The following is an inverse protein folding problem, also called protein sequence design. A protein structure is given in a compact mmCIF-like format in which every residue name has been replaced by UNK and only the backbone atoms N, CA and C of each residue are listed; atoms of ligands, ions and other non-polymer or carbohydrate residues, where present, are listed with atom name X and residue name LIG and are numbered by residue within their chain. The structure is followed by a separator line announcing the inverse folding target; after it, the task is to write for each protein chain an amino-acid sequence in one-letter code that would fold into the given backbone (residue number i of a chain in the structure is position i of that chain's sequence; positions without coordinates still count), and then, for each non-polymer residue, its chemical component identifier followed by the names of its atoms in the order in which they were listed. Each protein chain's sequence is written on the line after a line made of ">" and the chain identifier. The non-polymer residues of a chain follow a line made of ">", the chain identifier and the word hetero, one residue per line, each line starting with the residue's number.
data_IF_358098814128
#
_entry.id   IF_358098814128
#
_cell.length_a   1.000
_cell.length_b   1.000
_cell.length_c   1.000
_cell.angle_alpha   90.00
_cell.angle_beta   90.00
_cell.angle_gamma   90.00
#
_symmetry.space_group_name_H-M   'P 1'
#
loop_
_entity.id
_entity.type
_entity.pdbx_description
1 polymer ?
#
# COMPACT_ATOMS: atom_id res chain seq x y z
N UNK A 1 35.56 -13.81 -7.44
CA UNK A 1 34.46 -13.34 -6.35
C UNK A 1 34.51 -11.78 -6.39
N UNK A 2 33.14 -11.64 -7.17
CA UNK A 2 33.12 -9.92 -7.13
C UNK A 2 31.92 -9.68 -5.88
N UNK A 3 32.24 -8.76 -5.22
CA UNK A 3 30.99 -8.65 -3.91
C UNK A 3 29.78 -7.78 -4.49
N UNK A 4 28.64 -8.71 -3.92
CA UNK A 4 27.26 -7.81 -4.42
C UNK A 4 27.40 -6.53 -4.15
N UNK A 5 26.94 -5.27 -4.28
CA UNK A 5 27.05 -4.23 -4.02
C UNK A 5 25.86 -3.81 -2.89
N UNK A 6 26.58 -3.65 -1.78
CA UNK A 6 26.06 -3.35 -0.53
C UNK A 6 24.70 -2.10 -0.32
N UNK A 7 23.29 -2.59 -0.20
CA UNK A 7 22.06 -1.59 -0.36
C UNK A 7 22.50 -0.09 0.31
N UNK A 8 23.42 1.03 0.01
CA UNK A 8 23.44 2.28 0.41
C UNK A 8 22.25 2.25 0.75
N UNK A 9 22.21 2.58 1.90
CA UNK A 9 20.90 3.32 2.39
C UNK A 9 20.78 4.59 2.39
N UNK A 10 19.11 4.82 0.80
CA UNK A 10 19.28 5.95 0.74
C UNK A 10 18.56 6.65 1.89
N UNK A 11 18.65 8.24 2.23
CA UNK A 11 18.27 9.04 3.39
C UNK A 11 16.77 9.37 2.74
N UNK A 12 15.72 8.74 3.55
CA UNK A 12 14.03 9.18 3.58
C UNK A 12 13.94 10.84 3.98
N UNK A 13 13.36 11.20 2.52
CA UNK A 13 13.17 12.32 2.22
C UNK A 13 11.50 12.59 2.81
N UNK A 14 11.30 12.93 3.56
CA UNK A 14 10.36 13.42 3.98
C UNK A 14 9.59 14.75 3.26
N UNK A 15 8.25 14.32 2.47
CA UNK A 15 7.80 15.05 1.56
C UNK A 15 6.28 15.59 2.16
N UNK A 16 6.69 16.66 2.69
CA UNK A 16 5.47 17.30 2.87
C UNK A 16 4.37 17.61 2.25
N UNK A 17 3.58 16.92 1.69
CA UNK A 17 2.02 17.17 0.52
C UNK A 17 1.52 18.35 1.06
N UNK A 18 1.71 19.69 0.07
CA UNK A 18 0.70 20.73 0.29
C UNK A 18 -0.62 20.32 -0.72
N UNK A 19 -1.43 19.54 -0.30
CA UNK A 19 -2.65 19.66 -1.23
C UNK A 19 -3.49 20.20 -1.09
N UNK A 20 -4.07 21.27 -2.35
CA UNK A 20 -4.58 22.40 -1.93
C UNK A 20 -6.25 21.48 -1.61
N UNK A 21 -6.43 20.92 -1.23
CA UNK A 21 -7.86 19.79 -1.01
C UNK A 21 -8.98 21.51 -0.21
N UNK A 22 -8.89 22.46 0.32
CA UNK A 22 -9.51 23.38 1.09
C UNK A 22 -9.65 24.15 -0.39
N UNK A 23 -9.20 24.10 -1.56
CA UNK A 23 -9.64 25.07 -2.75
C UNK A 23 -10.34 24.15 -3.76
N UNK A 24 -10.51 22.68 -3.60
CA UNK A 24 -10.17 21.87 -4.11
C UNK A 24 -11.96 21.84 -4.26
N UNK A 25 -12.93 22.30 -5.16
CA UNK A 25 -14.21 21.71 -4.61
C UNK A 25 -14.49 20.18 -5.15
N UNK A 26 -14.18 19.29 -4.02
CA UNK A 26 -14.37 17.57 -3.86
C UNK A 26 -15.56 17.51 -3.68
N UNK A 27 -16.46 17.23 -4.49
CA UNK A 27 -17.97 16.31 -4.14
C UNK A 27 -17.93 15.11 -2.72
N UNK A 28 -19.16 15.58 -2.05
CA UNK A 28 -19.29 14.94 -1.24
C UNK A 28 -18.87 13.24 -1.35
N UNK A 29 -19.64 12.91 -2.33
CA UNK A 29 -19.90 11.95 -2.95
C UNK A 29 -19.33 11.96 -4.25
N UNK A 30 -17.66 12.01 -4.35
CA UNK A 30 -16.66 11.62 -5.60
C UNK A 30 -16.79 10.55 -5.97
N UNK A 31 -18.05 9.59 -6.26
CA UNK A 31 -17.71 8.30 -7.07
C UNK A 31 -19.06 8.31 -7.41
N UNK A 32 -18.93 9.10 -8.76
CA UNK A 32 -20.31 9.19 -9.56
C UNK A 32 -21.52 9.56 -8.59
N UNK A 33 -21.53 10.07 -7.64
CA UNK A 33 -22.72 11.25 -6.78
C UNK A 33 -23.25 9.53 -6.15
N UNK A 34 -22.47 8.67 -5.74
CA UNK A 34 -22.97 7.27 -5.42
C UNK A 34 -22.49 7.44 -3.97
N UNK A 35 -22.90 7.18 -2.58
CA UNK A 35 -22.72 7.45 -1.44
C UNK A 35 -22.02 5.79 -1.12
N UNK A 36 -22.63 4.30 -1.52
CA UNK A 36 -22.39 3.05 -0.91
C UNK A 36 -21.19 3.25 -1.52
N UNK A 37 -20.65 3.09 -2.98
CA UNK A 37 -19.20 3.53 -3.51
C UNK A 37 -18.17 4.00 -3.24
N UNK A 38 -18.80 5.36 -2.63
CA UNK A 38 -17.56 5.85 -2.19
C UNK A 38 -17.37 5.70 -0.69
N UNK A 39 -18.11 5.39 0.16
CA UNK A 39 -17.87 4.73 1.17
C UNK A 39 -17.07 3.49 1.52
N UNK A 40 -17.54 2.93 0.42
CA UNK A 40 -16.68 1.37 -0.09
C UNK A 40 -15.17 1.93 -0.62
N UNK A 41 -15.07 2.83 -1.06
CA UNK A 41 -13.80 3.23 -2.02
C UNK A 41 -12.44 4.09 -0.34
N UNK A 42 -13.48 4.21 0.05
CA UNK A 42 -12.57 5.51 1.19
C UNK A 42 -12.27 4.48 2.50
N UNK A 43 -13.25 2.90 2.77
CA UNK A 43 -12.89 2.07 3.13
C UNK A 43 -11.77 1.17 3.19
N UNK A 44 -11.78 0.82 1.92
CA UNK A 44 -11.01 -0.48 1.04
C UNK A 44 -9.31 -0.15 1.27
N UNK A 45 -8.81 1.18 1.83
CA UNK A 45 -7.13 1.11 2.37
C UNK A 45 -6.98 0.53 3.73
N UNK A 46 -8.41 0.20 4.43
CA UNK A 46 -8.35 0.21 6.06
C UNK A 46 -8.12 -1.41 5.94
N UNK A 47 -7.95 -2.30 4.82
CA UNK A 47 -8.04 -3.56 4.69
C UNK A 47 -6.47 -4.03 4.77
N UNK A 48 -5.57 -3.09 4.03
CA UNK A 48 -4.54 -3.51 3.78
C UNK A 48 -3.18 -3.27 4.95
N UNK A 49 -3.35 -3.29 5.81
CA UNK A 49 -2.77 -3.40 6.77
C UNK A 49 -2.95 -5.06 7.46
N UNK A 50 -3.89 -5.13 7.38
CA UNK A 50 -3.92 -6.39 8.07
C UNK A 50 -3.98 -7.45 6.93
N UNK A 51 -4.34 -6.99 5.77
CA UNK A 51 -4.64 -8.26 4.59
C UNK A 51 -2.65 -8.14 4.24
N UNK A 52 -2.41 -7.71 4.42
CA UNK A 52 -0.46 -7.50 4.17
C UNK A 52 -0.51 -8.88 5.22
N UNK A 53 -1.01 -8.09 6.87
CA UNK A 53 0.01 -8.95 7.68
C UNK A 53 -0.36 -10.51 7.70
N UNK A 54 -1.47 -10.67 6.99
CA UNK A 54 -1.93 -12.10 6.46
C UNK A 54 -0.94 -12.80 4.73
N UNK A 55 -0.99 -11.84 4.57
CA UNK A 55 -0.50 -12.22 3.16
C UNK A 55 0.90 -12.55 3.31
N UNK A 56 1.80 -11.86 4.41
CA UNK A 56 2.95 -12.38 5.05
C UNK A 56 3.02 -13.30 5.41
N UNK A 57 1.82 -14.03 6.27
CA UNK A 57 1.96 -15.34 7.24
C UNK A 57 1.89 -15.98 6.49
N UNK A 58 0.86 -16.41 5.50
CA UNK A 58 0.30 -17.16 4.68
C UNK A 58 1.73 -17.54 3.59
N UNK A 59 2.29 -16.81 3.13
CA UNK A 59 3.47 -16.71 2.37
C UNK A 59 5.34 -17.49 3.25
N UNK A 60 4.77 -17.11 4.33
CA UNK A 60 5.91 -17.83 5.42
C UNK A 60 5.40 -19.12 5.75
N UNK A 61 4.16 -19.36 5.88
CA UNK A 61 3.90 -20.51 6.32
C UNK A 61 4.22 -21.84 5.15
N UNK A 62 4.22 -21.65 4.21
CA UNK A 62 4.44 -22.51 3.18
C UNK A 62 5.34 -22.26 2.19
N UNK A 63 6.33 -21.18 2.78
CA UNK A 63 7.99 -21.14 2.16
C UNK A 63 8.99 -22.57 2.19
N UNK A 64 8.62 -23.24 2.97
CA UNK A 64 9.43 -23.93 3.37
C UNK A 64 8.99 -25.77 2.21
N UNK A 65 7.69 -25.50 1.60
CA UNK A 65 6.85 -26.56 0.51
C UNK A 65 7.59 -26.22 -0.68
N UNK A 66 8.38 -24.81 -0.92
CA UNK A 66 8.45 -24.35 -2.08
C UNK A 66 9.72 -25.20 -2.76
N UNK A 67 9.52 -25.86 -3.65
CA UNK A 67 10.89 -26.75 -4.12
C UNK A 67 11.57 -25.87 -5.23
N UNK A 68 11.05 -25.14 -5.90
CA UNK A 68 10.92 -24.64 -7.21
C UNK A 68 12.05 -23.43 -6.51
N UNK A 69 12.95 -22.77 -6.85
CA UNK A 69 13.46 -21.31 -6.76
C UNK A 69 13.08 -20.54 -7.32
N UNK A 70 12.56 -20.81 -9.06
CA UNK A 70 11.85 -20.15 -9.87
C UNK A 70 10.99 -19.04 -9.10
#
# INVERSE_FOLDING_TARGET
>A
MQAEPTHAARPIRVRKMDFPFADADVPRWWFHDNPLVTHGANGLNLLFPEGERFFIRSVKHYMDRIEDPE
#
